data_IF_262001760187
#
_entry.id   IF_262001760187
#
_cell.length_a   1.000
_cell.length_b   1.000
_cell.length_c   1.000
_cell.angle_alpha   90.00
_cell.angle_beta   90.00
_cell.angle_gamma   90.00
#
_symmetry.space_group_name_H-M   'P 1'
#
loop_
_entity.id
_entity.type
_entity.pdbx_description
1 polymer ?
#
# COMPACT_ATOMS: atom_id res chain seq x y z
N UNK A 1 -28.48 10.22 28.46
CA UNK A 1 -27.23 9.21 27.78
C UNK A 1 -26.01 10.18 27.11
N UNK A 2 -25.36 10.37 28.12
CA UNK A 2 -24.24 11.64 27.75
C UNK A 2 -23.52 10.90 26.75
N UNK A 3 -23.41 12.13 25.51
CA UNK A 3 -22.47 11.71 24.44
C UNK A 3 -20.81 11.70 25.28
N UNK A 4 -20.25 11.10 25.82
CA UNK A 4 -19.01 11.10 26.06
C UNK A 4 -18.19 12.13 24.69
N UNK A 5 -17.92 13.28 25.40
CA UNK A 5 -16.98 14.35 24.41
C UNK A 5 -15.55 13.79 24.14
N UNK A 6 -14.98 13.17 23.51
CA UNK A 6 -13.48 12.34 23.30
C UNK A 6 -12.52 13.73 23.56
N UNK A 7 -11.94 13.48 24.41
CA UNK A 7 -10.97 14.66 25.08
C UNK A 7 -10.05 14.36 23.93
N UNK A 8 -9.30 15.24 23.40
CA UNK A 8 -8.39 15.07 22.81
C UNK A 8 -7.14 15.88 23.45
N UNK A 9 -5.90 15.24 23.49
CA UNK A 9 -4.56 15.32 24.23
C UNK A 9 -3.79 15.63 22.79
N UNK A 10 -3.10 16.22 22.75
CA UNK A 10 -1.31 16.99 21.70
C UNK A 10 -0.28 17.04 22.48
N UNK A 11 0.17 16.23 22.30
CA UNK A 11 2.26 16.23 22.48
C UNK A 11 2.79 16.63 21.21
N UNK A 12 3.39 18.21 21.13
CA UNK A 12 4.43 18.26 20.35
C UNK A 12 6.09 17.78 20.79
N UNK A 13 6.47 17.11 19.49
CA UNK A 13 7.92 16.66 19.96
C UNK A 13 8.50 17.33 18.77
N UNK A 14 9.70 18.00 18.90
CA UNK A 14 10.85 18.24 17.97
C UNK A 14 11.20 17.78 16.54
N UNK A 15 11.18 16.33 16.86
CA UNK A 15 11.44 15.33 15.44
C UNK A 15 10.51 14.65 15.99
N UNK A 16 10.79 13.60 14.70
CA UNK A 16 10.01 11.81 14.93
C UNK A 16 11.35 11.11 15.11
N UNK A 17 12.13 11.06 16.17
CA UNK A 17 13.22 10.61 16.33
C UNK A 17 13.07 9.63 17.52
N UNK A 18 13.62 8.18 17.70
CA UNK A 18 13.03 6.84 18.72
C UNK A 18 13.19 8.08 19.80
N UNK A 19 14.25 9.19 20.04
CA UNK A 19 14.59 9.34 21.65
C UNK A 19 13.16 10.34 21.97
N UNK A 20 13.09 11.02 20.81
CA UNK A 20 11.31 11.90 21.09
C UNK A 20 10.22 11.12 21.31
N UNK A 21 10.33 10.56 20.24
CA UNK A 21 8.92 9.50 20.68
C UNK A 21 8.65 8.43 22.17
N UNK A 22 10.39 7.98 22.84
CA UNK A 22 10.32 7.26 23.79
C UNK A 22 10.06 8.44 25.25
N UNK A 23 10.04 9.65 25.21
CA UNK A 23 10.26 10.85 25.91
C UNK A 23 8.39 10.48 25.82
N UNK A 24 7.80 10.97 24.29
CA UNK A 24 6.73 10.94 24.58
C UNK A 24 5.38 9.93 25.49
N UNK A 25 6.49 8.92 24.74
CA UNK A 25 5.28 7.24 25.75
C UNK A 25 5.43 7.08 27.10
N UNK A 26 6.86 7.84 28.06
CA UNK A 26 6.87 8.05 28.87
C UNK A 26 6.02 9.17 29.96
N UNK A 27 5.88 10.14 29.07
CA UNK A 27 4.68 11.25 29.38
C UNK A 27 3.43 10.57 29.59
N UNK A 28 3.00 10.20 28.20
CA UNK A 28 1.85 9.53 28.30
C UNK A 28 1.51 8.37 29.69
N UNK A 29 2.73 7.59 29.63
CA UNK A 29 2.50 6.55 30.67
C UNK A 29 2.46 7.20 32.14
N UNK A 30 3.21 8.35 32.67
CA UNK A 30 3.15 9.24 33.46
C UNK A 30 1.96 9.80 34.03
N UNK A 31 1.11 10.00 32.74
CA UNK A 31 -0.45 10.62 32.59
C UNK A 31 -1.66 9.50 33.37
N UNK A 32 -0.53 8.24 32.90
CA UNK A 32 -1.73 7.02 32.87
C UNK A 32 -2.51 6.45 32.05
N UNK A 33 -1.95 7.51 30.98
CA UNK A 33 -3.10 7.03 29.64
C UNK A 33 -2.72 5.82 28.79
N UNK A 34 -1.82 4.95 28.97
CA UNK A 34 -0.64 4.22 28.57
C UNK A 34 -1.45 2.71 28.77
N UNK A 35 -2.59 2.85 28.18
CA UNK A 35 -2.90 1.38 28.14
C UNK A 35 -2.29 -0.16 26.93
N UNK A 36 -2.78 -1.27 26.66
CA UNK A 36 -1.89 -2.43 25.93
C UNK A 36 -2.27 -2.08 24.34
N UNK A 37 -3.34 -1.34 24.07
CA UNK A 37 -3.90 -0.85 22.69
C UNK A 37 -2.79 0.50 22.34
N UNK A 38 -2.77 1.20 23.14
CA UNK A 38 -2.05 2.69 22.48
C UNK A 38 -0.52 2.28 22.69
N UNK A 39 -0.01 1.65 23.74
CA UNK A 39 1.19 0.86 23.48
C UNK A 39 1.29 0.30 22.24
N UNK A 40 0.73 -0.49 21.94
CA UNK A 40 0.49 -1.28 20.62
C UNK A 40 0.62 -0.40 19.57
N UNK A 41 0.11 0.90 19.33
CA UNK A 41 0.07 1.53 18.19
C UNK A 41 0.76 2.37 18.01
N UNK A 42 1.19 2.93 19.10
CA UNK A 42 2.86 3.93 19.36
C UNK A 42 4.17 3.18 18.97
N UNK A 43 4.19 1.90 18.98
CA UNK A 43 5.20 1.03 19.21
C UNK A 43 5.08 0.69 17.41
N UNK A 44 3.93 0.47 17.08
CA UNK A 44 4.27 0.55 15.34
C UNK A 44 4.13 1.79 14.55
N UNK A 45 3.40 2.60 14.85
CA UNK A 45 3.49 3.96 14.44
C UNK A 45 5.19 4.11 14.80
N UNK A 46 6.36 4.14 15.75
CA UNK A 46 7.22 4.47 15.57
C UNK A 46 8.14 3.87 14.13
N UNK A 47 8.28 2.28 14.13
CA UNK A 47 8.65 1.76 13.62
C UNK A 47 8.24 2.19 11.79
N UNK A 48 7.03 2.19 12.16
CA UNK A 48 6.85 3.03 10.64
C UNK A 48 6.92 4.10 9.76
N UNK A 49 7.27 5.08 10.73
CA UNK A 49 8.33 6.14 10.42
C UNK A 49 9.60 6.29 10.68
N UNK A 50 10.48 5.14 11.10
CA UNK A 50 11.64 4.62 10.57
C UNK A 50 11.71 4.72 9.04
N UNK A 51 10.87 4.49 8.40
CA UNK A 51 10.75 4.26 6.73
C UNK A 51 10.82 5.90 6.11
N UNK A 52 10.41 6.76 7.04
CA UNK A 52 10.06 8.50 6.20
C UNK A 52 11.17 8.85 5.95
N UNK A 53 11.22 10.09 4.76
CA UNK A 53 12.56 10.75 4.69
C UNK A 53 12.46 11.90 5.89
N UNK A 54 14.19 11.77 6.27
CA UNK A 54 14.66 12.63 7.31
C UNK A 54 14.08 14.01 7.54
N UNK A 55 13.94 14.80 6.10
CA UNK A 55 13.28 15.81 6.49
C UNK A 55 11.60 16.22 6.38
N UNK A 56 10.81 15.40 6.69
CA UNK A 56 9.68 15.11 7.07
C UNK A 56 9.45 14.78 8.80
N UNK A 57 10.54 14.56 9.44
CA UNK A 57 10.97 14.25 10.29
C UNK A 57 10.36 15.24 11.61
N UNK A 58 10.55 16.60 11.27
CA UNK A 58 10.95 17.97 12.32
C UNK A 58 9.53 18.39 12.58
N UNK A 59 9.41 19.45 13.38
CA UNK A 59 7.83 20.06 13.61
C UNK A 59 6.59 19.05 13.87
N UNK A 60 6.97 17.76 14.15
CA UNK A 60 5.92 17.31 14.41
C UNK A 60 4.71 17.48 15.70
N UNK A 61 3.72 17.12 15.19
CA UNK A 61 2.58 17.11 16.69
C UNK A 61 2.14 15.47 16.50
N UNK A 62 2.06 15.03 17.87
CA UNK A 62 1.52 13.92 18.45
C UNK A 62 0.41 14.12 18.78
N UNK A 63 -0.87 13.42 18.26
CA UNK A 63 -2.04 13.78 18.56
C UNK A 63 -3.11 12.49 18.54
N UNK A 64 -3.25 12.43 20.35
CA UNK A 64 -4.02 11.65 20.98
C UNK A 64 -5.27 11.40 20.81
N UNK A 65 -6.33 11.17 20.45
CA UNK A 65 -7.72 10.92 20.42
C UNK A 65 -8.32 10.01 21.32
N UNK A 66 -8.39 10.49 22.77
CA UNK A 66 -9.65 10.23 23.31
C UNK A 66 -9.66 8.35 23.75
N UNK A 67 -10.91 7.76 24.23
CA UNK A 67 -10.76 6.43 24.62
C UNK A 67 -10.97 5.96 23.20
N UNK A 68 -10.49 6.21 21.83
CA UNK A 68 -10.21 5.82 20.41
C UNK A 68 -8.76 5.22 20.25
N UNK A 69 -7.79 5.12 21.20
CA UNK A 69 -6.52 4.38 21.30
C UNK A 69 -6.07 5.22 19.58
N UNK A 70 -6.26 6.51 19.03
CA UNK A 70 -5.63 6.54 17.57
C UNK A 70 -4.79 7.79 17.91
N UNK A 71 -3.65 7.14 17.83
CA UNK A 71 -2.58 7.92 17.29
C UNK A 71 -2.05 8.64 16.36
N UNK A 72 -2.29 9.80 15.98
CA UNK A 72 -1.66 10.59 14.99
C UNK A 72 -1.14 11.43 14.68
N UNK A 73 -0.22 11.52 13.64
CA UNK A 73 0.97 12.01 13.69
C UNK A 73 1.05 13.09 12.83
N UNK A 74 1.75 14.28 12.39
CA UNK A 74 1.39 15.79 11.83
C UNK A 74 2.77 15.75 11.68
N UNK A 75 3.12 15.90 10.29
CA UNK A 75 4.37 16.54 10.12
C UNK A 75 4.67 16.85 8.68
N UNK A 76 5.64 17.91 8.44
CA UNK A 76 5.40 18.29 7.17
C UNK A 76 4.77 19.12 6.12
N UNK A 77 5.32 19.37 5.19
CA UNK A 77 4.43 20.75 4.50
C UNK A 77 4.49 20.41 2.94
N UNK A 78 3.46 19.45 2.38
CA UNK A 78 2.13 19.88 3.04
C UNK A 78 2.23 18.67 4.25
N UNK A 79 1.02 18.97 4.75
CA UNK A 79 0.63 18.06 6.26
C UNK A 79 0.06 16.44 5.96
N UNK A 80 1.07 16.26 6.33
CA UNK A 80 0.82 14.31 6.09
C UNK A 80 0.65 13.75 7.70
N UNK A 81 -0.77 13.35 7.65
CA UNK A 81 -1.52 13.13 9.06
C UNK A 81 -1.32 11.86 9.03
N UNK A 82 -0.39 10.97 9.71
CA UNK A 82 -0.45 9.34 9.63
C UNK A 82 -1.42 8.78 10.98
N UNK A 83 -1.91 7.86 10.30
CA UNK A 83 -3.15 7.41 11.42
C UNK A 83 -3.14 5.88 11.87
N UNK A 84 -2.94 5.51 12.99
CA UNK A 84 -3.01 3.91 13.36
C UNK A 84 -4.17 3.75 13.67
N UNK A 85 -4.53 2.85 12.23
CA UNK A 85 -5.64 1.62 13.09
C UNK A 85 -5.67 0.56 13.56
N UNK A 86 -6.35 0.03 14.55
CA UNK A 86 -6.02 -1.38 14.62
C UNK A 86 -7.40 -2.15 14.59
N UNK A 87 -7.25 -2.92 13.40
CA UNK A 87 -7.81 -3.88 12.54
C UNK A 87 -8.00 -5.40 13.23
N UNK A 88 -8.51 -5.84 12.63
CA UNK A 88 -8.87 -7.10 12.92
C UNK A 88 -7.82 -8.08 12.41
N UNK A 89 -7.11 -7.55 11.36
CA UNK A 89 -5.96 -8.16 10.41
C UNK A 89 -4.25 -7.48 11.76
N UNK A 90 -4.53 -6.45 12.48
CA UNK A 90 -3.70 -5.96 12.94
C UNK A 90 -3.53 -4.40 12.77
N UNK A 91 -2.85 -3.70 13.35
CA UNK A 91 -2.44 -2.56 13.12
C UNK A 91 -1.86 -2.01 11.83
N UNK A 92 -2.96 -0.97 11.15
CA UNK A 92 -2.69 -0.74 10.02
C UNK A 92 -1.89 1.10 9.83
N UNK A 93 -1.57 1.57 8.97
CA UNK A 93 -0.68 3.13 9.14
C UNK A 93 -1.65 3.04 7.85
N UNK A 94 -2.58 4.76 8.47
CA UNK A 94 -3.58 5.64 7.16
C UNK A 94 -3.04 6.82 7.44
N UNK A 95 -2.25 6.94 5.81
CA UNK A 95 -1.42 8.07 5.83
C UNK A 95 -2.96 9.11 4.79
N UNK A 96 -3.14 9.94 5.45
CA UNK A 96 -3.37 11.48 4.62
C UNK A 96 -2.80 12.77 4.56
N UNK A 97 -3.20 12.98 3.24
CA UNK A 97 -2.88 14.16 2.64
C UNK A 97 -3.73 15.42 2.47
N UNK A 98 -3.62 16.65 2.82
CA UNK A 98 -5.26 17.75 2.66
C UNK A 98 -4.46 18.54 1.59
N UNK A 99 -4.45 18.37 0.24
CA UNK A 99 -3.92 19.46 -0.84
C UNK A 99 -4.76 20.81 -0.35
N UNK A 100 -4.19 22.03 -0.22
CA UNK A 100 -4.78 23.28 0.14
C UNK A 100 -6.05 23.89 -0.50
N UNK A 101 -5.92 23.36 -1.48
CA UNK A 101 -7.11 23.70 -2.12
C UNK A 101 -7.95 22.69 -3.77
N UNK A 102 -6.52 22.73 -4.47
CA UNK A 102 -6.96 21.59 -5.63
C UNK A 102 -6.04 20.61 -5.48
N UNK A 103 -6.70 18.78 -5.69
CA UNK A 103 -5.40 17.85 -5.92
C UNK A 103 -5.12 17.87 -7.60
N UNK A 104 -4.05 18.44 -7.48
CA UNK A 104 -3.10 17.90 -8.89
C UNK A 104 -2.15 17.34 -9.03
N UNK A 105 -1.29 16.67 -10.06
CA UNK A 105 -0.39 15.99 -9.81
C UNK A 105 0.93 16.73 -9.17
N UNK A 106 1.48 17.99 -8.87
CA UNK A 106 1.91 18.50 -8.53
C UNK A 106 1.78 18.73 -6.44
N UNK A 107 0.71 17.85 -6.24
CA UNK A 107 0.34 17.79 -4.88
C UNK A 107 0.81 16.12 -4.12
N UNK A 108 1.40 15.28 -5.19
CA UNK A 108 2.02 14.39 -5.22
C UNK A 108 2.94 14.63 -4.92
N UNK A 109 4.19 13.68 -4.28
CA UNK A 109 5.39 13.73 -3.93
C UNK A 109 5.99 12.12 -4.01
N UNK A 110 6.92 11.50 -4.30
CA UNK A 110 7.24 10.28 -4.35
C UNK A 110 8.20 10.02 -2.73
N UNK A 111 8.16 11.34 -2.30
CA UNK A 111 8.35 11.33 -0.86
C UNK A 111 7.11 10.47 0.45
N UNK A 112 6.12 11.00 -0.37
CA UNK A 112 4.79 10.71 0.38
C UNK A 112 4.87 8.99 0.53
N UNK A 113 5.59 8.37 -0.71
CA UNK A 113 5.43 7.01 -0.72
C UNK A 113 6.86 6.25 -0.11
N UNK A 114 7.26 7.45 0.55
CA UNK A 114 8.80 6.35 0.73
C UNK A 114 8.39 5.29 1.95
N UNK A 115 9.22 4.23 1.43
CA UNK A 115 9.27 3.14 2.17
C UNK A 115 8.59 2.01 1.76
N UNK A 116 8.00 2.30 0.68
CA UNK A 116 6.65 1.64 -0.33
C UNK A 116 7.04 0.74 -1.03
N UNK A 117 6.90 -0.55 -1.13
CA UNK A 117 7.39 -1.16 -2.10
C UNK A 117 6.07 -1.64 -3.19
N UNK A 118 5.88 -0.89 -3.82
CA UNK A 118 4.94 -1.59 -4.80
C UNK A 118 5.08 -2.43 -5.20
N UNK A 119 3.14 -3.11 -5.33
CA UNK A 119 2.95 -4.78 -5.87
C UNK A 119 3.39 -4.42 -7.32
N UNK A 120 3.43 -3.60 -7.82
CA UNK A 120 3.05 -3.52 -9.18
C UNK A 120 5.02 -2.98 -9.95
N UNK A 121 5.85 -4.21 -9.96
CA UNK A 121 7.07 -3.40 -10.90
C UNK A 121 6.99 -2.68 -12.16
N UNK A 122 6.00 -2.65 -12.71
CA UNK A 122 5.74 -2.16 -13.63
C UNK A 122 5.23 -0.72 -13.98
N UNK A 123 4.73 -0.18 -13.25
CA UNK A 123 3.92 1.15 -12.98
C UNK A 123 3.37 1.50 -11.65
N UNK A 124 4.41 2.23 -11.01
CA UNK A 124 4.08 2.25 -9.83
C UNK A 124 2.93 2.89 -9.33
N UNK A 125 2.84 3.21 -7.90
CA UNK A 125 1.50 3.37 -7.65
C UNK A 125 1.90 5.09 -7.54
N UNK A 126 3.17 5.94 -7.82
CA UNK A 126 3.19 7.45 -7.75
C UNK A 126 2.68 7.53 -9.50
N UNK A 127 3.34 6.77 -10.26
CA UNK A 127 2.74 6.89 -11.64
C UNK A 127 1.75 6.65 -12.05
N UNK A 128 0.40 6.02 -11.24
CA UNK A 128 -0.47 5.72 -11.50
C UNK A 128 -1.45 6.67 -10.82
N UNK A 129 -0.88 7.15 -9.92
CA UNK A 129 -1.60 8.50 -9.63
C UNK A 129 -1.38 9.41 -10.04
N UNK A 130 0.09 9.93 -10.71
CA UNK A 130 0.23 11.24 -11.70
C UNK A 130 -1.25 10.78 -13.14
N UNK A 131 -0.94 9.51 -13.52
CA UNK A 131 -2.00 9.93 -14.88
C UNK A 131 -3.22 9.41 -14.63
N UNK A 132 -3.39 9.44 -13.27
CA UNK A 132 -5.15 9.12 -12.84
C UNK A 132 -5.97 10.62 -12.89
N UNK A 133 -4.56 11.45 -11.83
CA UNK A 133 -5.16 13.10 -11.81
C UNK A 133 -4.88 13.63 -13.18
N UNK A 134 -3.81 13.31 -13.97
CA UNK A 134 -3.73 14.06 -15.41
C UNK A 134 -4.84 13.48 -16.35
N UNK A 135 -5.88 13.21 -16.53
CA UNK A 135 -6.92 12.17 -17.08
C UNK A 135 -8.18 12.80 -16.27
N UNK A 136 -8.20 13.84 -15.41
CA UNK A 136 -9.61 14.20 -14.38
C UNK A 136 -10.04 15.53 -15.37
N UNK A 137 -11.08 15.54 -15.35
CA UNK A 137 -11.53 17.28 -16.02
C UNK A 137 -11.07 18.25 -14.62
N UNK A 138 -10.58 19.28 -15.11
CA UNK A 138 -10.08 20.49 -14.50
C UNK A 138 -11.27 20.58 -13.22
N UNK A 139 -12.12 20.44 -13.82
CA UNK A 139 -13.39 21.20 -12.92
C UNK A 139 -13.64 20.14 -11.27
N UNK A 140 -13.38 18.54 -11.54
CA UNK A 140 -13.37 18.01 -10.69
C UNK A 140 -12.48 17.85 -9.69
N UNK A 141 -11.00 18.53 -10.03
CA UNK A 141 -10.12 18.24 -9.38
C UNK A 141 -9.97 18.92 -7.36
N UNK A 142 -11.25 20.07 -7.70
CA UNK A 142 -11.42 20.78 -6.69
C UNK A 142 -12.56 19.80 -5.04
N UNK A 143 -13.02 18.71 -5.97
CA UNK A 143 -13.76 17.98 -5.26
C UNK A 143 -13.62 16.66 -5.28
N UNK A 144 -12.30 16.61 -5.41
CA UNK A 144 -11.93 14.77 -5.74
C UNK A 144 -10.96 14.34 -4.30
N UNK A 145 -11.46 13.41 -4.38
CA UNK A 145 -10.21 12.43 -3.32
C UNK A 145 -9.37 11.32 -3.75
N UNK A 146 -8.17 11.04 -4.04
CA UNK A 146 -7.72 10.16 -4.62
C UNK A 146 -7.05 8.79 -3.40
N UNK A 147 -7.74 7.73 -3.25
CA UNK A 147 -7.22 6.64 -2.28
C UNK A 147 -6.43 6.26 -2.98
N UNK A 148 -5.29 5.24 -2.58
CA UNK A 148 -4.35 4.60 -3.18
C UNK A 148 -4.44 2.95 -1.61
N UNK A 149 -4.56 2.22 -2.42
CA UNK A 149 -4.33 1.02 -1.70
C UNK A 149 -3.20 0.07 -2.18
N UNK A 150 -1.98 0.01 -1.50
CA UNK A 150 -1.22 -1.02 -2.12
C UNK A 150 -0.31 -1.49 -0.90
N UNK A 151 -0.55 -3.26 -1.01
CA UNK A 151 -0.16 -4.01 0.52
C UNK A 151 0.09 -3.21 1.24
N UNK A 152 1.08 -2.93 2.14
CA UNK A 152 0.51 -1.99 3.65
C UNK A 152 0.38 -0.02 3.34
N UNK A 153 0.39 -0.16 1.86
CA UNK A 153 0.16 1.29 1.84
C UNK A 153 -1.37 1.70 1.97
N UNK A 154 -1.92 2.39 2.76
CA UNK A 154 -2.66 3.11 2.43
C UNK A 154 -3.15 4.73 2.57
N UNK A 155 -2.81 5.54 1.33
CA UNK A 155 -2.65 6.65 1.35
C UNK A 155 -3.82 7.30 0.71
N UNK A 156 -4.66 8.57 1.13
CA UNK A 156 -5.80 9.73 0.77
C UNK A 156 -5.53 10.88 0.81
N UNK A 157 -5.50 11.02 -0.48
CA UNK A 157 -5.46 12.89 -0.71
C UNK A 157 -7.09 13.09 -1.07
N UNK A 158 -7.37 14.11 -0.01
CA UNK A 158 -8.78 14.65 0.44
C UNK A 158 -8.67 16.59 0.48
N UNK A 159 -9.80 17.01 -0.71
CA UNK A 159 -9.91 18.06 -0.56
C UNK A 159 -10.63 18.54 0.26
N UNK A 160 -11.46 19.47 0.71
CA UNK A 160 -12.15 20.12 2.06
C UNK A 160 -13.67 19.66 2.00
N UNK A 161 -14.14 19.33 0.62
CA UNK A 161 -15.21 18.67 0.19
C UNK A 161 -15.10 17.71 -0.90
N UNK A 162 -15.14 16.32 -0.90
CA UNK A 162 -14.61 15.81 -1.93
C UNK A 162 -16.28 14.74 -2.20
N UNK A 163 -16.57 15.36 -3.67
CA UNK A 163 -17.96 14.61 -4.40
C UNK A 163 -17.27 13.32 -5.16
N UNK A 164 -15.99 13.29 -5.56
CA UNK A 164 -15.88 12.22 -6.28
C UNK A 164 -14.08 11.49 -5.74
N UNK A 165 -14.73 10.50 -5.87
CA UNK A 165 -13.18 9.23 -4.88
C UNK A 165 -12.94 8.66 -6.40
N UNK A 166 -11.49 8.47 -6.38
CA UNK A 166 -10.82 8.19 -7.35
C UNK A 166 -9.75 6.64 -6.28
N UNK A 167 -10.32 5.72 -6.95
CA UNK A 167 -9.02 4.65 -6.11
C UNK A 167 -8.08 3.90 -7.07
N UNK A 168 -7.02 4.13 -6.59
CA UNK A 168 -6.06 3.51 -7.44
C UNK A 168 -5.75 2.10 -6.64
N UNK A 169 -6.33 0.69 -6.69
CA UNK A 169 -5.30 -0.44 -6.48
C UNK A 169 -4.48 -1.14 -7.80
N UNK A 170 -2.90 -0.81 -7.59
CA UNK A 170 -2.41 -1.41 -8.51
C UNK A 170 -2.25 -3.18 -8.80
N UNK A 171 -2.18 -3.30 -9.73
CA UNK A 171 -2.18 -5.01 -9.94
C UNK A 171 -1.02 -5.36 -9.89
N UNK A 172 -0.77 -6.62 -8.93
CA UNK A 172 0.06 -6.99 -8.91
C UNK A 172 1.09 -7.70 -9.69
N UNK A 173 2.21 -6.92 -10.83
CA UNK A 173 2.44 -7.55 -11.57
C UNK A 173 4.31 -7.47 -11.44
N UNK A 174 5.12 -8.62 -11.36
CA UNK A 174 6.28 -8.96 -11.27
C UNK A 174 6.75 -9.36 -12.60
N UNK A 175 8.05 -7.95 -12.67
CA UNK A 175 9.06 -8.33 -14.10
C UNK A 175 10.24 -9.48 -13.58
N UNK A 176 9.95 -10.51 -14.09
CA UNK A 176 10.88 -11.68 -14.28
C UNK A 176 12.57 -11.43 -14.98
N UNK A 177 12.39 -10.54 -15.84
CA UNK A 177 13.76 -9.82 -16.38
C UNK A 177 13.35 -10.51 -18.47
N UNK A 178 14.78 -10.83 -19.06
CA UNK A 178 14.15 -11.30 -20.25
C UNK A 178 13.71 -12.84 -20.35
N UNK A 179 13.84 -13.61 -19.61
CA UNK A 179 13.58 -15.23 -19.37
C UNK A 179 13.28 -15.44 -17.73
N UNK A 180 12.43 -16.52 -17.57
CA UNK A 180 11.58 -16.56 -16.55
C UNK A 180 12.61 -17.29 -15.59
N UNK A 181 12.40 -16.33 -14.71
CA UNK A 181 13.63 -16.35 -13.42
C UNK A 181 12.69 -17.13 -12.20
N UNK A 182 13.11 -18.48 -11.89
CA UNK A 182 12.31 -19.47 -10.83
C UNK A 182 12.70 -18.61 -9.09
N UNK A 183 13.86 -18.23 -8.98
CA UNK A 183 14.49 -17.15 -8.38
C UNK A 183 13.65 -16.35 -7.84
N UNK A 184 13.19 -15.35 -8.87
CA UNK A 184 11.94 -14.17 -8.36
C UNK A 184 10.84 -14.27 -8.27
N UNK A 185 10.38 -15.86 -9.00
CA UNK A 185 9.27 -16.20 -8.49
C UNK A 185 8.96 -16.84 -7.08
N UNK A 186 10.08 -17.67 -6.55
CA UNK A 186 10.12 -18.10 -5.03
C UNK A 186 10.27 -17.16 -3.93
N UNK A 187 11.02 -15.63 -4.65
CA UNK A 187 10.73 -14.55 -3.54
C UNK A 187 9.67 -13.87 -3.66
N UNK A 188 8.78 -13.95 -4.50
CA UNK A 188 7.55 -13.30 -4.88
C UNK A 188 6.68 -14.28 -4.13
N UNK A 189 6.50 -15.71 -3.96
CA UNK A 189 6.09 -16.89 -3.01
C UNK A 189 6.31 -16.71 -1.71
N UNK A 190 7.58 -16.23 -1.06
CA UNK A 190 7.79 -16.33 -0.13
C UNK A 190 7.19 -14.55 0.70
N UNK A 191 7.32 -13.62 -0.25
CA UNK A 191 6.72 -12.01 -0.03
C UNK A 191 5.56 -12.32 0.48
N UNK A 192 4.52 -13.24 -0.37
CA UNK A 192 3.24 -13.12 -0.16
C UNK A 192 3.06 -14.68 0.94
N UNK A 193 3.68 -14.96 1.51
CA UNK A 193 3.32 -15.91 2.55
C UNK A 193 3.54 -15.08 3.84
N UNK A 194 4.51 -14.65 3.68
CA UNK A 194 5.06 -13.79 4.78
C UNK A 194 3.64 -12.42 4.95
N UNK A 195 3.53 -11.84 3.79
CA UNK A 195 2.45 -11.11 3.87
C UNK A 195 0.72 -11.46 4.06
N UNK A 196 0.96 -12.62 4.54
CA UNK A 196 -0.39 -13.24 3.85
C UNK A 196 -1.04 -13.62 3.51
N UNK A 197 -0.93 -12.68 2.04
CA UNK A 197 -1.66 -12.49 1.26
C UNK A 197 -1.37 -13.86 0.12
N UNK A 198 -0.88 -14.81 0.41
CA UNK A 198 -0.93 -15.85 -0.15
C UNK A 198 -1.97 -17.21 -0.07
N UNK A 199 -3.02 -17.25 -0.71
CA UNK A 199 -4.25 -17.71 -0.36
C UNK A 199 -4.07 -18.89 -1.05
N UNK A 200 -5.22 -20.00 -0.10
CA UNK A 200 -4.55 -21.49 -0.34
C UNK A 200 -4.92 -21.63 -2.41
N UNK A 201 -5.77 -21.18 -2.82
CA UNK A 201 -6.36 -20.77 -4.46
C UNK A 201 -4.79 -20.78 -5.31
N UNK A 202 -4.03 -19.01 -4.74
CA UNK A 202 -3.25 -18.88 -5.60
C UNK A 202 -2.07 -19.59 -5.09
N UNK A 203 -1.67 -20.29 -3.78
CA UNK A 203 -0.84 -21.25 -3.92
C UNK A 203 -0.75 -22.66 -4.44
N UNK A 204 -1.64 -22.67 -5.15
CA UNK A 204 -2.25 -23.90 -5.61
C UNK A 204 -1.72 -23.49 -7.49
N UNK A 205 -2.27 -22.49 -7.79
CA UNK A 205 -1.52 -21.26 -9.09
C UNK A 205 0.24 -21.89 -9.11
N UNK A 206 0.88 -21.35 -7.97
CA UNK A 206 2.12 -21.30 -8.07
C UNK A 206 2.75 -22.60 -7.89
N UNK A 207 2.81 -23.51 -6.95
CA UNK A 207 2.87 -24.99 -7.20
C UNK A 207 2.73 -25.53 -8.35
N UNK A 208 1.30 -25.11 -8.93
CA UNK A 208 1.19 -25.84 -10.45
C UNK A 208 2.38 -25.13 -11.67
N UNK A 209 2.46 -24.00 -11.45
CA UNK A 209 3.40 -22.99 -12.55
C UNK A 209 4.73 -23.64 -12.11
N UNK A 210 5.60 -23.51 -10.98
CA UNK A 210 6.34 -24.53 -10.50
C UNK A 210 6.89 -25.99 -11.19
N UNK A 211 6.01 -26.70 -11.15
CA UNK A 211 5.73 -28.17 -11.59
C UNK A 211 5.85 -27.96 -12.92
N UNK A 212 5.45 -26.77 -13.62
CA UNK A 212 5.03 -27.15 -15.17
C UNK A 212 5.87 -25.60 -15.56
N UNK A 213 7.12 -25.29 -15.32
CA UNK A 213 7.61 -24.22 -15.63
C UNK A 213 8.52 -24.07 -16.74
N UNK A 214 8.85 -25.88 -17.39
CA UNK A 214 9.25 -25.56 -18.81
C UNK A 214 8.32 -25.74 -20.03
N UNK A 215 7.37 -25.23 -19.64
CA UNK A 215 6.24 -24.82 -20.61
C UNK A 215 6.00 -23.48 -20.64
N UNK A 216 7.04 -22.42 -19.86
CA UNK A 216 6.77 -21.36 -19.95
C UNK A 216 7.90 -20.64 -20.01
N UNK A 217 8.87 -21.27 -20.78
CA UNK A 217 9.62 -20.39 -21.45
C UNK A 217 10.38 -19.70 -22.68
N UNK A 218 9.07 -19.09 -23.10
CA UNK A 218 8.95 -18.50 -24.32
C UNK A 218 9.27 -16.98 -23.94
N UNK A 219 9.82 -16.78 -24.71
CA UNK A 219 10.42 -14.89 -24.74
C UNK A 219 9.24 -14.21 -24.61
N UNK A 220 8.95 -12.74 -24.20
CA UNK A 220 7.66 -11.85 -24.09
C UNK A 220 6.63 -12.43 -23.42
N UNK A 221 6.56 -13.75 -22.52
CA UNK A 221 5.29 -14.21 -21.96
C UNK A 221 5.12 -13.21 -20.82
N UNK A 222 3.59 -13.21 -20.80
CA UNK A 222 2.70 -12.78 -19.67
C UNK A 222 2.55 -14.14 -19.02
N UNK A 223 2.45 -14.64 -17.72
CA UNK A 223 2.21 -15.31 -16.71
C UNK A 223 1.10 -15.22 -16.29
N UNK A 224 -0.43 -15.25 -16.06
CA UNK A 224 -1.37 -14.64 -15.05
C UNK A 224 -2.07 -15.77 -14.04
N UNK A 225 -1.24 -15.49 -12.54
CA UNK A 225 -2.39 -16.68 -11.60
C UNK A 225 -3.38 -15.63 -11.31
N UNK A 226 -4.33 -16.48 -11.41
CA UNK A 226 -5.60 -16.44 -10.82
C UNK A 226 -6.24 -17.08 -9.75
N UNK A 227 -6.70 -16.71 -8.87
CA UNK A 227 -7.05 -17.55 -7.38
C UNK A 227 -8.03 -16.53 -6.80
N UNK A 228 -9.17 -17.06 -6.18
CA UNK A 228 -10.20 -16.71 -5.15
C UNK A 228 -10.34 -15.12 -5.54
N UNK A 229 -10.41 -14.75 -6.84
CA UNK A 229 -10.78 -13.31 -7.32
C UNK A 229 -9.47 -12.50 -7.01
N UNK A 230 -8.55 -12.72 -6.90
CA UNK A 230 -6.82 -12.20 -7.17
C UNK A 230 -6.45 -12.43 -8.51
N UNK A 231 -5.47 -11.31 -8.58
CA UNK A 231 -4.46 -11.48 -10.09
C UNK A 231 -2.86 -11.59 -9.33
N UNK A 232 -2.23 -12.50 -9.81
CA UNK A 232 -0.94 -11.82 -10.21
C UNK A 232 -0.36 -12.18 -11.09
N UNK A 233 0.45 -11.71 -11.92
CA UNK A 233 0.83 -10.99 -13.61
C UNK A 233 2.48 -11.38 -13.28
N UNK A 234 3.12 -12.27 -13.69
CA UNK A 234 4.75 -12.60 -13.89
C UNK A 234 4.61 -12.21 -15.29
N UNK A 235 5.87 -11.25 -15.68
CA UNK A 235 5.98 -10.61 -17.37
C UNK A 235 7.57 -10.98 -17.47
N UNK A 236 7.68 -11.65 -18.31
CA UNK A 236 9.22 -11.68 -19.33
C UNK A 236 9.44 -10.83 -20.90
N UNK A 237 10.75 -10.71 -20.92
CA UNK A 237 11.04 -9.87 -21.91
C UNK A 237 10.83 -7.98 -21.77
N UNK A 238 9.69 -7.37 -22.72
CA UNK A 238 9.63 -6.39 -23.11
C UNK A 238 8.12 -6.24 -22.05
N UNK A 239 8.25 -5.20 -21.55
CA UNK A 239 6.82 -4.73 -20.20
C UNK A 239 5.73 -4.80 -20.87
N UNK A 240 5.38 -4.16 -22.38
CA UNK A 240 4.34 -3.78 -23.01
C UNK A 240 3.89 -4.39 -24.66
N UNK A 241 4.50 -5.88 -24.64
CA UNK A 241 4.26 -6.42 -26.01
C UNK A 241 4.67 -7.91 -25.49
N UNK A 242 3.77 -8.16 -25.16
CA UNK A 242 3.40 -10.12 -25.14
C UNK A 242 2.83 -10.56 -26.08
N UNK A 243 3.31 -11.18 -26.92
CA UNK A 243 3.23 -12.45 -28.19
C UNK A 243 2.83 -13.27 -27.25
N UNK A 244 2.58 -14.17 -26.24
CA UNK A 244 2.03 -14.90 -25.63
C UNK A 244 1.31 -14.64 -24.20
N UNK A 245 0.60 -15.43 -23.67
CA UNK A 245 -0.58 -15.14 -22.62
C UNK A 245 -0.36 -16.77 -21.82
N UNK A 246 0.03 -16.96 -20.67
CA UNK A 246 -0.18 -18.30 -19.56
C UNK A 246 -1.16 -17.54 -18.85
N UNK A 247 -2.83 -18.07 -18.45
CA UNK A 247 -3.75 -17.96 -17.68
C UNK A 247 -3.31 -19.68 -17.03
N UNK A 248 -3.38 -19.37 -15.14
CA UNK A 248 -2.62 -20.73 -14.26
C UNK A 248 -4.14 -19.89 -13.30
N UNK A 249 -5.11 -20.73 -13.23
CA UNK A 249 -6.38 -20.82 -12.50
C UNK A 249 -6.88 -22.08 -11.83
N UNK A 250 -7.53 -22.19 -10.61
CA UNK A 250 -7.96 -22.98 -10.12
C UNK A 250 -9.29 -23.18 -10.14
N UNK A 251 -10.16 -24.54 -10.04
CA UNK A 251 -11.23 -24.96 -10.31
C UNK A 251 -12.11 -25.07 -8.89
N UNK A 252 -13.11 -24.93 -8.30
CA UNK A 252 -14.44 -25.07 -7.49
C UNK A 252 -13.46 -26.38 -6.08
N UNK A 253 -13.29 -27.37 -6.72
CA UNK A 253 -12.03 -28.49 -5.96
C UNK A 253 -11.03 -27.75 -6.00
N UNK A 254 -10.66 -26.79 -5.96
CA UNK A 254 -8.85 -26.11 -5.82
C UNK A 254 -7.74 -27.09 -7.02
N UNK A 255 -8.29 -27.67 -7.49
CA UNK A 255 -7.23 -28.19 -8.89
C UNK A 255 -6.80 -27.18 -9.63
N UNK A 256 -5.64 -27.13 -10.04
CA UNK A 256 -4.96 -25.85 -11.12
C UNK A 256 -5.05 -26.09 -12.45
N UNK A 257 -5.03 -25.33 -13.03
CA UNK A 257 -5.20 -25.93 -14.80
C UNK A 257 -4.68 -24.42 -15.56
N UNK A 258 -3.62 -24.75 -16.56
CA UNK A 258 -3.46 -23.65 -17.42
C UNK A 258 -3.67 -23.53 -18.68
N UNK A 259 -4.01 -22.34 -19.47
CA UNK A 259 -4.80 -22.18 -20.29
C UNK A 259 -3.41 -20.96 -21.51
N UNK A 260 -3.19 -21.50 -22.56
CA UNK A 260 -2.50 -20.58 -23.16
C UNK A 260 -2.87 -20.12 -24.20
N UNK A 261 -3.04 -18.85 -24.63
CA UNK A 261 -3.27 -17.30 -26.02
C UNK A 261 -2.87 -16.73 -26.60
N UNK A 262 -2.51 -17.25 -27.14
CA UNK A 262 -1.96 -16.15 -28.31
C UNK A 262 -1.83 -14.88 -28.55
N UNK A 263 -1.25 -13.78 -27.99
CA UNK A 263 -1.87 -12.85 -28.88
C UNK A 263 -1.41 -12.36 -30.47
N UNK A 264 -2.51 -12.00 -31.39
CA UNK A 264 -1.89 -11.78 -32.23
C UNK A 264 -2.00 -10.39 -32.50
N UNK A 265 -0.83 -10.08 -32.89
CA UNK A 265 -0.09 -8.42 -32.87
C UNK A 265 -0.91 -7.68 -34.00
N UNK A 266 -1.84 -6.67 -33.13
CA UNK A 266 -2.29 -5.52 -34.22
C UNK A 266 -1.22 -4.66 -35.11
#
# INVERSE_FOLDING_TARGET
MSSAMCEKRDFTVPSLDLHSLLSVKVKIRQEGLLDSLLKTSLDFSIKALEAFPASKRHNVSLTLEGECHLVCITAGTPVLSCMVHLGTNGPKLLQRINPESRLTTSSLAESHFAGHHCCDELESCFEQATKALANINPSDLDHTELKITCGELHLTYSTHQPLHTLHIQPRRRVFLGKTLSLEKILETKTQLEKSGEMKKDLLTCFQFMLQHSNQYKEDNTQIILHGNGEMLEFVTGRKDNHTTKYFIFTDAQNKAYSQRVLVMGI
#
